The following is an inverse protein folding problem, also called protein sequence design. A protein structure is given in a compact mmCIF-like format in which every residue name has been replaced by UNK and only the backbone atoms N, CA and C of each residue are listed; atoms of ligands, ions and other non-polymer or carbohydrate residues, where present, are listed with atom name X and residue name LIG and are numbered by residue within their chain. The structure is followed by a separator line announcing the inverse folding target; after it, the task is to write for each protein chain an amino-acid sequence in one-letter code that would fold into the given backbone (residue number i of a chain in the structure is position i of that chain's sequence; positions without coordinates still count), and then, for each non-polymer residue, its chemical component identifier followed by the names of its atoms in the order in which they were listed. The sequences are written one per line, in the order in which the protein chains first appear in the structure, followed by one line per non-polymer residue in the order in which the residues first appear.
data_IF_788084619961
#
_entry.id   IF_788084619961
#
_cell.length_a   1.000
_cell.length_b   1.000
_cell.length_c   1.000
_cell.angle_alpha   90.00
_cell.angle_beta   90.00
_cell.angle_gamma   90.00
#
_symmetry.space_group_name_H-M   'P 1'
#
loop_
_entity.id
_entity.type
_entity.pdbx_description
1 polymer ?
#
# COMPACT_ATOMS: atom_id res chain seq x y z
N UNK A 1 28.75 -11.68 -10.47
CA UNK A 1 27.49 -11.55 -9.91
C UNK A 1 27.01 -12.29 -9.57
N UNK A 2 26.47 -13.69 -10.01
CA UNK A 2 25.36 -14.67 -9.44
C UNK A 2 25.51 -15.30 -8.71
N UNK A 3 27.34 -15.79 -8.39
CA UNK A 3 27.42 -16.10 -7.21
C UNK A 3 27.37 -15.11 -5.34
N UNK A 4 27.61 -13.99 -5.93
CA UNK A 4 27.27 -12.80 -4.76
C UNK A 4 25.81 -12.80 -4.36
N UNK A 5 25.14 -12.70 -5.47
CA UNK A 5 23.96 -12.64 -5.19
C UNK A 5 23.45 -13.76 -4.72
N UNK A 6 23.94 -15.07 -5.27
CA UNK A 6 23.62 -16.42 -4.79
C UNK A 6 24.04 -16.16 -3.22
N UNK A 7 24.84 -16.12 -2.55
CA UNK A 7 25.59 -15.97 -0.86
C UNK A 7 25.19 -14.75 -0.31
N UNK A 8 24.17 -13.98 -0.95
CA UNK A 8 23.70 -13.11 -0.33
C UNK A 8 22.17 -13.82 -0.23
N UNK A 9 21.90 -14.41 -0.81
CA UNK A 9 19.98 -14.78 -1.10
C UNK A 9 20.19 -15.63 -0.13
N UNK A 10 21.25 -16.67 0.30
CA UNK A 10 21.68 -17.70 1.50
C UNK A 10 21.63 -16.50 3.14
N UNK A 11 22.56 -15.65 2.87
CA UNK A 11 22.46 -14.59 3.67
C UNK A 11 20.96 -13.96 4.32
N UNK A 12 20.39 -13.86 3.29
CA UNK A 12 19.68 -13.39 3.76
C UNK A 12 18.10 -14.04 4.23
N UNK A 13 18.06 -15.59 3.65
CA UNK A 13 17.45 -17.19 3.61
C UNK A 13 17.97 -17.37 5.58
N UNK A 14 18.82 -17.41 5.87
CA UNK A 14 19.55 -17.99 7.07
C UNK A 14 18.90 -16.56 8.06
N UNK A 15 19.10 -15.30 7.97
CA UNK A 15 18.88 -13.99 8.63
C UNK A 15 16.96 -14.04 8.47
N UNK A 16 15.82 -14.60 7.95
CA UNK A 16 15.00 -15.07 7.92
C UNK A 16 14.26 -15.77 8.83
N UNK A 17 15.06 -16.71 9.14
CA UNK A 17 15.24 -17.97 9.81
C UNK A 17 15.60 -17.52 11.29
N UNK A 18 16.59 -16.87 11.88
CA UNK A 18 17.08 -16.60 12.87
C UNK A 18 17.46 -14.81 12.78
N UNK A 19 16.52 -14.31 13.10
CA UNK A 19 15.99 -12.71 13.28
C UNK A 19 17.15 -12.04 14.38
N UNK A 20 17.20 -13.05 15.09
CA UNK A 20 18.44 -12.57 16.43
C UNK A 20 19.69 -12.01 15.86
N UNK A 21 19.92 -12.90 14.78
CA UNK A 21 21.47 -13.13 14.29
C UNK A 21 21.33 -12.48 12.98
N UNK A 22 20.83 -11.51 12.35
CA UNK A 22 20.69 -11.44 11.08
C UNK A 22 21.03 -9.90 11.09
N UNK A 23 21.30 -9.12 11.48
CA UNK A 23 22.24 -7.85 11.77
C UNK A 23 23.56 -7.81 11.06
N UNK A 24 24.39 -8.53 11.12
CA UNK A 24 25.66 -8.21 9.81
C UNK A 24 25.28 -8.58 8.49
N UNK A 25 24.23 -9.21 8.45
CA UNK A 25 24.06 -9.76 7.50
C UNK A 25 22.98 -8.73 6.48
N UNK A 26 21.94 -8.07 7.30
CA UNK A 26 21.23 -7.02 6.70
C UNK A 26 22.15 -5.48 6.60
N UNK A 27 23.24 -5.18 7.84
CA UNK A 27 24.05 -4.12 7.28
C UNK A 27 24.65 -4.28 6.21
N UNK A 28 25.18 -5.57 6.09
CA UNK A 28 25.87 -5.59 4.26
C UNK A 28 25.10 -5.78 3.74
N UNK A 29 23.88 -6.65 3.63
CA UNK A 29 22.74 -5.93 2.54
C UNK A 29 22.55 -4.70 2.19
N UNK A 30 22.41 -3.97 3.38
CA UNK A 30 22.03 -2.73 2.57
C UNK A 30 22.83 -1.33 2.65
N UNK A 31 24.15 -1.82 2.74
CA UNK A 31 25.27 -1.01 2.17
C UNK A 31 25.96 -1.26 0.86
N UNK A 32 25.38 -2.66 0.35
CA UNK A 32 25.53 -3.70 -0.73
C UNK A 32 24.17 -2.77 -1.78
N UNK A 33 22.95 -2.48 -1.12
CA UNK A 33 21.79 -2.01 -1.88
C UNK A 33 21.91 -0.29 -2.09
N UNK A 34 22.93 0.55 -1.51
CA UNK A 34 23.03 1.30 -1.18
C UNK A 34 23.60 2.29 -2.49
N UNK A 35 25.43 0.88 -2.38
CA UNK A 35 26.35 1.27 -3.22
C UNK A 35 26.10 1.21 -4.74
N UNK A 36 24.97 -0.23 -5.24
CA UNK A 36 24.40 -0.68 -6.54
C UNK A 36 23.94 0.75 -7.53
N UNK A 37 23.01 1.34 -6.38
CA UNK A 37 22.45 2.56 -7.48
C UNK A 37 23.07 3.72 -7.52
N UNK A 38 24.20 4.11 -6.72
CA UNK A 38 25.37 5.15 -6.78
C UNK A 38 26.35 4.72 -7.95
N UNK A 39 26.34 3.42 -8.29
CA UNK A 39 27.19 3.02 -9.54
C UNK A 39 26.67 3.03 -10.69
N UNK A 40 25.36 2.59 -10.65
CA UNK A 40 23.93 2.78 -11.95
C UNK A 40 24.13 4.59 -12.06
N UNK A 41 23.81 5.35 -11.36
CA UNK A 41 23.92 6.99 -11.19
C UNK A 41 25.38 6.70 -12.66
N UNK A 42 26.44 6.65 -12.12
CA UNK A 42 27.88 7.02 -12.39
C UNK A 42 27.69 6.10 -13.98
N UNK A 43 27.43 4.71 -14.15
CA UNK A 43 27.43 4.01 -15.17
C UNK A 43 26.32 5.00 -16.54
N UNK A 44 25.74 5.26 -16.26
CA UNK A 44 24.14 6.05 -16.63
C UNK A 44 24.93 7.64 -16.93
N UNK A 45 25.61 8.25 -16.51
CA UNK A 45 25.96 9.48 -16.28
C UNK A 45 27.59 8.84 -17.72
N UNK A 46 28.23 7.87 -17.80
CA UNK A 46 28.91 8.04 -18.56
C UNK A 46 28.40 7.13 -19.82
N UNK A 47 26.90 7.19 -20.24
CA UNK A 47 27.08 6.55 -21.40
C UNK A 47 26.83 4.94 -21.45
N UNK A 48 27.45 4.47 -20.41
CA UNK A 48 27.70 2.42 -20.35
C UNK A 48 26.09 1.95 -20.14
N UNK A 49 25.42 2.61 -19.14
CA UNK A 49 23.95 2.10 -19.45
C UNK A 49 22.99 3.25 -19.65
N UNK A 50 21.57 2.70 -19.93
CA UNK A 50 20.56 3.46 -20.17
C UNK A 50 19.38 4.01 -18.75
N UNK A 51 19.19 5.14 -19.29
CA UNK A 51 18.26 5.12 -17.83
C UNK A 51 16.97 4.48 -17.75
N UNK A 52 16.48 3.96 -18.90
CA UNK A 52 15.21 2.77 -18.60
C UNK A 52 15.68 1.65 -17.88
N UNK A 53 17.12 1.60 -17.26
CA UNK A 53 17.16 0.59 -16.89
C UNK A 53 16.91 0.83 -15.10
N UNK A 54 16.34 2.54 -14.41
CA UNK A 54 16.13 2.72 -12.98
C UNK A 54 15.08 2.05 -12.99
N UNK A 55 14.18 1.34 -13.75
CA UNK A 55 13.06 0.55 -12.82
C UNK A 55 13.80 -1.05 -11.97
N UNK A 56 14.58 -1.12 -12.66
CA UNK A 56 15.15 -2.49 -12.95
C UNK A 56 16.33 -2.21 -10.85
N UNK A 57 16.57 -0.87 -10.89
CA UNK A 57 17.46 -0.86 -9.84
C UNK A 57 16.70 -0.20 -8.56
N UNK A 58 15.11 0.14 -8.75
CA UNK A 58 13.94 0.52 -8.09
C UNK A 58 13.81 -0.63 -7.65
N UNK A 59 13.64 -1.81 -8.22
CA UNK A 59 13.16 -3.10 -7.87
C UNK A 59 14.13 -4.01 -6.89
N UNK A 60 15.31 -4.15 -7.64
CA UNK A 60 16.14 -4.74 -7.05
C UNK A 60 16.90 -4.04 -5.43
N UNK A 61 17.13 -2.97 -5.88
CA UNK A 61 17.92 -2.09 -4.67
C UNK A 61 17.18 -1.61 -3.35
N UNK A 62 16.47 0.03 -4.61
CA UNK A 62 16.14 0.94 -3.93
C UNK A 62 14.89 0.73 -3.00
N UNK A 63 13.76 -0.12 -3.12
CA UNK A 63 12.37 -0.66 -2.41
C UNK A 63 13.22 -1.79 -1.32
N UNK A 64 14.29 -2.31 -1.46
CA UNK A 64 15.04 -3.20 0.24
C UNK A 64 15.51 -2.36 1.11
N UNK A 65 15.94 -0.66 0.54
CA UNK A 65 16.54 -0.14 1.77
C UNK A 65 15.45 -0.29 3.07
N UNK A 66 13.77 0.18 2.80
CA UNK A 66 13.25 0.13 3.37
C UNK A 66 13.08 -0.84 4.66
N UNK A 67 12.66 -2.03 4.18
CA UNK A 67 12.88 -3.25 5.12
C UNK A 67 14.27 -3.32 5.54
N UNK A 68 15.46 -2.99 5.48
CA UNK A 68 16.33 -3.27 5.73
C UNK A 68 17.12 -1.78 6.64
N UNK A 69 16.38 -1.17 6.62
CA UNK A 69 17.04 -0.06 7.46
C UNK A 69 15.87 0.00 8.56
N UNK A 70 14.62 -0.26 8.25
CA UNK A 70 13.90 -0.45 9.68
C UNK A 70 14.17 -1.82 10.99
N UNK A 71 14.45 -3.06 9.68
CA UNK A 71 15.28 -3.90 10.73
C UNK A 71 16.57 -3.73 11.35
N UNK A 72 17.40 -2.66 10.74
CA UNK A 72 18.58 -2.18 11.40
C UNK A 72 17.80 -1.26 12.54
N UNK A 73 16.90 -0.30 12.89
CA UNK A 73 16.54 0.52 13.42
C UNK A 73 15.53 0.19 14.56
N UNK A 74 15.72 -1.13 14.56
CA UNK A 74 14.32 -1.98 15.33
C UNK A 74 15.27 -2.00 16.96
N UNK A 75 13.82 -1.80 17.49
CA UNK A 75 14.66 -1.29 19.02
C UNK A 75 15.37 -0.14 19.73
N UNK A 76 15.95 0.73 18.56
CA UNK A 76 16.43 1.91 18.51
C UNK A 76 14.85 3.27 18.87
N UNK A 77 15.49 4.19 19.58
CA UNK A 77 14.41 5.41 19.59
C UNK A 77 13.97 5.76 18.21
N UNK A 78 14.61 5.98 17.13
CA UNK A 78 15.06 6.43 16.04
C UNK A 78 14.08 5.62 15.41
N UNK A 79 13.80 3.95 15.56
CA UNK A 79 12.92 3.24 14.76
C UNK A 79 11.88 2.90 15.25
N UNK A 80 11.44 3.72 16.93
CA UNK A 80 10.17 4.00 17.59
C UNK A 80 9.38 4.95 16.95
N UNK A 81 10.01 6.08 16.66
CA UNK A 81 9.77 7.41 16.01
C UNK A 81 9.51 7.42 14.94
N UNK A 82 9.75 6.32 13.94
CA UNK A 82 9.76 6.05 12.62
C UNK A 82 8.22 5.16 12.60
N UNK A 83 8.31 3.98 13.41
CA UNK A 83 6.70 3.66 13.36
C UNK A 83 5.60 4.43 13.72
N UNK A 84 6.50 5.39 14.69
CA UNK A 84 4.83 5.30 15.42
C UNK A 84 4.11 6.48 14.09
N UNK A 85 5.06 6.94 13.35
CA UNK A 85 4.46 8.01 12.06
C UNK A 85 3.93 6.92 11.03
N UNK A 86 3.72 5.61 12.25
CA UNK A 86 2.89 4.75 10.18
C UNK A 86 1.60 5.42 10.40
N UNK A 87 0.84 5.94 11.63
CA UNK A 87 -0.87 6.37 11.30
C UNK A 87 -1.30 7.25 10.37
N UNK A 88 -0.01 8.19 10.92
CA UNK A 88 -0.23 9.81 10.25
C UNK A 88 0.36 9.53 8.62
N UNK A 89 1.22 8.91 8.26
CA UNK A 89 1.39 8.38 7.09
C UNK A 89 0.69 7.50 6.22
N UNK A 90 -0.32 6.71 6.81
CA UNK A 90 -1.67 6.10 6.56
C UNK A 90 -2.38 7.15 6.13
N UNK A 91 -2.76 7.96 7.19
CA UNK A 91 -4.14 9.08 7.17
C UNK A 91 -3.12 9.87 5.90
N UNK A 92 -2.53 10.35 5.88
CA UNK A 92 -2.25 11.51 4.81
C UNK A 92 -2.03 10.58 3.41
N UNK A 93 -1.60 9.40 2.92
CA UNK A 93 -1.78 9.13 1.21
C UNK A 93 -2.87 8.57 1.10
N UNK A 94 -3.31 7.93 2.04
CA UNK A 94 -5.18 7.46 1.82
C UNK A 94 -5.79 8.94 1.40
N UNK A 95 -5.55 10.16 2.40
CA UNK A 95 -6.10 11.60 1.63
C UNK A 95 -5.63 11.81 0.73
N UNK A 96 -4.10 11.80 0.19
CA UNK A 96 -4.01 11.82 -1.18
C UNK A 96 -4.46 11.08 -2.02
N UNK A 97 -4.66 10.15 -1.59
CA UNK A 97 -5.38 8.80 -2.99
C UNK A 97 -6.54 9.49 -3.34
N UNK A 98 -7.31 9.42 -2.13
CA UNK A 98 -9.13 10.05 -2.06
C UNK A 98 -9.29 11.49 -3.22
N UNK A 99 -7.82 12.06 -2.88
CA UNK A 99 -7.99 13.34 -3.45
C UNK A 99 -7.42 13.45 -5.03
N UNK A 100 -6.62 12.00 -4.92
CA UNK A 100 -6.32 11.88 -6.54
C UNK A 100 -7.32 11.02 -7.31
N UNK A 101 -8.13 10.52 -6.67
CA UNK A 101 -9.55 9.99 -7.09
C UNK A 101 -10.37 11.33 -7.61
N UNK A 102 -10.53 12.30 -6.70
CA UNK A 102 -11.62 13.44 -6.85
C UNK A 102 -11.30 13.89 -7.86
N UNK A 103 -9.95 14.44 -7.58
CA UNK A 103 -9.54 15.53 -9.11
C UNK A 103 -8.89 15.04 -10.14
N UNK A 104 -7.89 13.78 -10.18
CA UNK A 104 -7.45 12.99 -11.40
C UNK A 104 -8.24 12.09 -11.76
N UNK A 105 -8.27 11.33 -11.22
CA UNK A 105 -8.53 9.60 -11.61
C UNK A 105 -10.13 9.93 -12.10
N UNK A 106 -11.21 10.62 -11.43
CA UNK A 106 -12.75 10.70 -11.59
C UNK A 106 -13.00 10.77 -13.34
N UNK A 107 -12.44 11.81 -13.96
CA UNK A 107 -12.82 11.39 -15.67
C UNK A 107 -12.71 10.12 -16.44
N UNK A 108 -11.52 9.39 -15.80
CA UNK A 108 -11.09 8.15 -16.22
C UNK A 108 -11.75 6.99 -16.10
N UNK A 109 -12.77 7.11 -15.16
CA UNK A 109 -13.49 6.35 -14.15
C UNK A 109 -14.62 6.08 -14.74
N UNK A 110 -15.33 5.15 -13.86
CA UNK A 110 -16.63 4.75 -13.89
C UNK A 110 -18.14 5.88 -13.66
N UNK A 111 -17.70 6.69 -13.04
CA UNK A 111 -17.85 7.98 -12.69
C UNK A 111 -18.84 8.93 -14.29
N UNK A 112 -17.94 8.48 -15.13
CA UNK A 112 -18.35 9.51 -16.25
C UNK A 112 -18.86 8.41 -17.05
N UNK A 113 -20.39 8.36 -17.37
CA UNK A 113 -21.25 7.31 -18.23
C UNK A 113 -20.25 7.23 -19.73
N UNK A 114 -20.04 8.21 -20.52
CA UNK A 114 -19.40 8.03 -21.60
C UNK A 114 -18.22 7.14 -21.90
N UNK A 115 -18.28 5.78 -22.00
CA UNK A 115 -16.47 5.41 -22.43
C UNK A 115 -15.55 6.06 -23.41
N UNK A 116 -16.20 6.90 -24.59
CA UNK A 116 -15.24 7.34 -25.17
C UNK A 116 -14.54 8.87 -24.82
N UNK A 117 -15.48 9.45 -24.04
CA UNK A 117 -14.70 10.46 -22.69
C UNK A 117 -13.54 9.79 -22.32
N UNK A 118 -14.45 8.93 -21.16
CA UNK A 118 -12.90 8.29 -20.25
C UNK A 118 -11.64 7.73 -21.10
N UNK A 119 -11.96 7.15 -22.25
CA UNK A 119 -10.39 7.17 -23.10
C UNK A 119 -9.73 8.21 -24.14
N UNK A 120 -10.39 8.80 -24.06
CA UNK A 120 -10.09 10.23 -24.91
C UNK A 120 -9.29 11.35 -23.63
N UNK A 121 -9.65 10.78 -22.35
CA UNK A 121 -9.29 11.62 -21.34
C UNK A 121 -8.21 10.79 -20.48
N UNK A 122 -8.08 9.60 -20.59
CA UNK A 122 -6.70 8.75 -20.16
C UNK A 122 -5.50 9.20 -21.36
N UNK A 123 -6.44 8.68 -22.49
CA UNK A 123 -4.97 9.17 -23.91
C UNK A 123 -4.79 10.95 -23.32
N UNK A 124 -5.31 11.49 -23.23
CA UNK A 124 -4.72 12.73 -23.35
C UNK A 124 -4.01 13.29 -21.46
N UNK A 125 -4.18 12.71 -20.68
CA UNK A 125 -3.53 12.86 -19.12
C UNK A 125 -2.90 11.87 -18.46
N UNK A 126 -2.36 10.94 -19.72
CA UNK A 126 -1.20 9.16 -19.50
C UNK A 126 -0.50 9.48 -17.84
N UNK A 127 0.44 10.54 -18.16
CA UNK A 127 1.43 11.02 -16.66
C UNK A 127 0.42 11.23 -15.29
N UNK A 128 -0.70 12.02 -15.31
CA UNK A 128 -1.54 12.17 -14.42
C UNK A 128 -2.65 10.95 -13.84
N UNK A 129 -2.74 10.24 -14.70
CA UNK A 129 -3.45 8.77 -14.87
C UNK A 129 -2.55 7.76 -13.87
N UNK A 130 -1.19 7.81 -14.53
CA UNK A 130 -0.27 6.53 -13.59
C UNK A 130 -0.03 7.06 -12.36
N UNK A 131 0.29 8.78 -12.39
CA UNK A 131 0.71 8.98 -11.19
C UNK A 131 -0.43 9.19 -10.08
N UNK A 132 -1.97 8.99 -10.25
CA UNK A 132 -2.81 8.88 -9.58
C UNK A 132 -3.14 7.16 -8.87
N UNK A 133 -3.24 6.42 -9.59
CA UNK A 133 -2.44 5.10 -9.41
C UNK A 133 -1.37 4.59 -8.57
N UNK A 134 -0.19 5.52 -8.48
CA UNK A 134 0.89 5.22 -7.78
C UNK A 134 0.24 5.83 -6.49
N UNK A 135 -0.38 6.70 -6.31
CA UNK A 135 -0.87 7.20 -5.03
C UNK A 135 -1.44 6.10 -4.42
N UNK A 136 -2.42 5.38 -5.02
CA UNK A 136 -3.34 4.39 -4.68
C UNK A 136 -2.38 3.31 -4.22
N UNK A 137 -1.74 2.53 -4.86
CA UNK A 137 -0.44 1.23 -4.33
C UNK A 137 0.11 1.95 -2.90
N UNK A 138 0.65 3.33 -3.20
CA UNK A 138 1.91 3.86 -1.71
C UNK A 138 0.21 3.85 -0.65
N UNK A 139 -1.22 4.14 -1.07
CA UNK A 139 -2.19 4.15 0.16
C UNK A 139 -2.29 2.97 0.75
N UNK A 140 -2.40 1.66 -0.25
CA UNK A 140 -2.68 0.70 -0.14
C UNK A 140 -1.47 -0.18 1.12
N UNK A 141 -0.22 0.07 0.88
CA UNK A 141 1.55 -0.28 1.04
C UNK A 141 1.25 0.67 2.59
N UNK A 142 0.94 1.93 3.02
CA UNK A 142 1.17 2.66 3.46
C UNK A 142 -0.22 1.89 5.12
N UNK A 143 -1.31 1.37 4.64
CA UNK A 143 -2.12 0.48 5.19
C UNK A 143 -2.06 -0.79 5.99
N UNK A 144 -1.05 -1.36 5.16
CA UNK A 144 0.03 -2.37 6.20
C UNK A 144 0.80 -2.26 7.05
N UNK A 145 1.61 -1.31 6.51
CA UNK A 145 2.46 -0.57 8.16
C UNK A 145 1.60 -0.18 9.10
N UNK A 146 0.21 0.93 8.79
CA UNK A 146 -0.72 1.10 9.96
C UNK A 146 -1.03 -0.03 10.94
N UNK A 147 -1.69 -1.12 9.99
CA UNK A 147 -1.83 -2.60 10.55
C UNK A 147 -0.62 -3.42 11.41
N UNK A 148 0.36 -3.24 10.77
CA UNK A 148 1.69 -4.08 11.50
C UNK A 148 1.61 -3.08 12.81
N UNK A 149 1.67 -1.73 12.32
CA UNK A 149 1.58 -0.75 13.50
C UNK A 149 1.01 -1.45 15.06
N UNK A 150 -0.43 -0.97 14.42
CA UNK A 150 -1.30 -1.40 15.49
C UNK A 150 -1.57 -3.43 15.83
N UNK A 151 -1.40 -4.06 15.21
CA UNK A 151 -0.98 -5.27 15.39
C UNK A 151 0.08 -5.56 16.27
N UNK A 152 1.22 -4.97 16.60
CA UNK A 152 2.02 -4.96 17.56
C UNK A 152 1.56 -4.60 18.68
N UNK A 153 0.57 -3.56 19.02
CA UNK A 153 0.34 -3.26 20.27
C UNK A 153 -0.92 -4.29 20.86
N UNK A 154 -1.33 -4.92 19.93
CA UNK A 154 -2.23 -6.06 21.02
C UNK A 154 -1.52 -6.97 21.47
N UNK A 155 -2.36 -7.25 22.64
CA UNK A 155 -1.66 -8.12 24.26
C UNK A 155 -1.61 -9.67 23.04
N UNK A 156 -2.77 -10.41 22.50
CA UNK A 156 -2.35 -11.67 21.21
C UNK A 156 -2.24 -11.05 20.23
N UNK A 157 -0.77 -11.75 20.05
CA UNK A 157 -0.16 -11.40 18.97
C UNK A 157 -0.71 -11.85 17.50
N UNK A 158 -1.51 -13.32 17.63
CA UNK A 158 -2.19 -13.78 16.44
C UNK A 158 -3.55 -13.18 15.66
N UNK A 159 -3.31 -11.37 16.21
CA UNK A 159 -4.87 -11.07 15.73
C UNK A 159 -3.98 -10.25 14.70
N UNK A 160 -2.43 -9.51 15.33
CA UNK A 160 -2.08 -8.78 14.10
C UNK A 160 -1.16 -9.17 13.24
N UNK A 161 -1.18 -10.90 12.94
CA UNK A 161 -0.83 -11.67 12.66
C UNK A 161 -2.25 -12.14 11.58
N UNK A 162 -2.87 -12.20 11.56
CA UNK A 162 -4.09 -12.54 11.05
C UNK A 162 -4.62 -10.79 10.16
N UNK A 163 -4.52 -10.22 10.54
CA UNK A 163 -4.66 -8.86 9.89
C UNK A 163 -3.39 -8.71 9.29
N UNK A 164 -2.47 -9.01 9.40
CA UNK A 164 -1.35 -8.83 8.24
C UNK A 164 -1.46 -9.72 7.11
N UNK A 165 -1.72 -10.78 7.24
CA UNK A 165 -2.01 -11.77 6.29
C UNK A 165 -3.37 -11.83 5.30
N UNK A 166 -4.43 -11.40 5.81
CA UNK A 166 -5.53 -10.94 5.16
C UNK A 166 -5.53 -9.57 4.62
N UNK A 167 -4.74 -8.63 4.72
CA UNK A 167 -4.43 -7.21 4.48
C UNK A 167 -3.68 -7.41 3.48
N UNK A 168 -2.27 -8.27 3.26
CA UNK A 168 -1.37 -8.87 2.36
C UNK A 168 -2.30 -9.04 1.49
N UNK A 169 -3.30 -10.08 1.64
CA UNK A 169 -3.69 -10.64 0.49
C UNK A 169 -4.76 -9.73 -0.24
N UNK A 170 -5.59 -8.79 0.43
CA UNK A 170 -5.81 -7.59 -0.45
C UNK A 170 -5.08 -6.95 -1.12
N UNK A 171 -3.74 -6.44 -0.64
CA UNK A 171 -2.58 -5.52 -1.26
C UNK A 171 -2.12 -6.73 -2.54
N UNK A 172 -2.46 -8.05 -2.61
CA UNK A 172 -1.93 -8.39 -3.89
C UNK A 172 -2.91 -8.08 -5.28
N UNK A 173 -4.16 -8.38 -4.47
CA UNK A 173 -5.49 -7.51 -5.80
C UNK A 173 -5.40 -6.56 -5.82
N UNK A 174 -5.30 -5.40 -5.22
CA UNK A 174 -5.26 -3.74 -5.42
C UNK A 174 -3.41 -3.26 -6.40
N UNK A 175 -2.45 -3.97 -5.82
CA UNK A 175 -1.37 -3.63 -6.76
C UNK A 175 -1.93 -4.45 -7.93
N UNK A 176 -2.51 -5.88 -8.37
CA UNK A 176 -2.67 -6.52 -9.67
C UNK A 176 -3.49 -5.28 -10.38
N UNK A 177 -4.63 -4.99 -9.50
CA UNK A 177 -5.64 -3.89 -10.33
C UNK A 177 -4.94 -2.44 -11.11
N UNK A 178 -4.33 -1.79 -10.00
CA UNK A 178 -3.64 -0.40 -10.30
C UNK A 178 -2.77 -0.85 -11.44
N UNK A 179 -1.51 -1.74 -11.37
CA UNK A 179 -0.66 -2.33 -12.44
C UNK A 179 -1.61 -2.15 -13.71
N UNK A 180 -2.55 -3.18 -13.74
CA UNK A 180 -3.08 -3.08 -14.87
C UNK A 180 -3.70 -2.33 -15.33
N UNK A 181 -4.25 -1.26 -14.81
CA UNK A 181 -4.91 0.40 -15.09
C UNK A 181 -3.70 1.50 -14.96
N UNK A 182 -1.89 1.35 -15.09
CA UNK A 182 -1.08 1.87 -15.42
C UNK A 182 -0.68 1.55 -16.67
N UNK A 183 -0.58 0.31 -16.80
CA UNK A 183 -0.06 -0.43 -17.65
C UNK A 183 -0.49 -0.45 -19.11
N UNK A 184 -2.08 -0.97 -18.85
CA UNK A 184 -3.05 -1.30 -20.11
C UNK A 184 -3.93 -0.18 -20.79
N UNK A 185 -3.70 0.38 -19.76
CA UNK A 185 -5.46 1.61 -20.38
C UNK A 185 -4.65 2.90 -21.15
N UNK A 186 -4.55 3.25 -21.81
CA UNK A 186 -6.44 3.24 -22.44
C UNK A 186 -6.48 2.42 -23.41
N UNK A 187 -5.48 1.84 -24.21
CA UNK A 187 -5.87 1.12 -25.03
C UNK A 187 -6.53 -0.49 -24.54
N UNK A 188 -6.65 -1.16 -23.90
CA UNK A 188 -7.37 -2.64 -23.42
C UNK A 188 -9.03 -1.63 -22.39
N UNK A 189 -8.94 -0.57 -22.60
CA UNK A 189 -10.25 -0.45 -21.92
C UNK A 189 -11.54 -1.13 -21.50
N UNK A 190 -12.01 -1.99 -22.36
CA UNK A 190 -13.17 -2.71 -22.07
C UNK A 190 -12.90 -3.86 -21.49
N UNK A 191 -11.91 -4.58 -21.89
CA UNK A 191 -11.26 -5.86 -20.86
C UNK A 191 -10.45 -5.14 -19.98
N UNK A 192 -9.87 -4.44 -19.64
CA UNK A 192 -9.13 -4.12 -18.19
C UNK A 192 -10.11 -3.79 -17.05
N UNK A 193 -10.38 -2.22 -17.50
CA UNK A 193 -11.63 -1.24 -16.66
C UNK A 193 -11.91 -2.27 -15.88
N UNK A 194 -13.52 -3.01 -16.70
CA UNK A 194 -14.34 -3.70 -15.52
C UNK A 194 -13.67 -4.74 -14.66
N UNK A 195 -12.54 -5.84 -14.48
CA UNK A 195 -11.94 -6.37 -13.62
C UNK A 195 -11.18 -5.87 -12.68
N UNK A 196 -10.67 -4.81 -13.48
CA UNK A 196 -9.81 -3.93 -12.31
C UNK A 196 -10.56 -3.12 -11.05
N UNK A 197 -11.46 -2.60 -11.53
CA UNK A 197 -12.94 -1.96 -10.69
C UNK A 197 -13.44 -3.46 -9.78
N UNK A 198 -13.61 -4.50 -10.22
CA UNK A 198 -14.09 -5.38 -9.19
C UNK A 198 -13.16 -5.89 -8.53
N UNK A 199 -11.64 -5.94 -8.76
CA UNK A 199 -10.44 -6.77 -7.85
C UNK A 199 -10.58 -5.66 -7.10
N UNK A 200 -10.49 -4.31 -7.16
CA UNK A 200 -9.54 -3.25 -6.22
C UNK A 200 -10.67 -2.89 -5.86
N UNK A 201 -12.01 -2.47 -5.59
CA UNK A 201 -13.29 -2.25 -5.22
C UNK A 201 -14.02 -3.25 -4.39
N UNK A 202 -14.13 -4.62 -4.76
CA UNK A 202 -14.54 -5.57 -4.00
C UNK A 202 -13.51 -6.61 -2.67
N UNK A 203 -12.73 -7.65 -3.62
CA UNK A 203 -11.85 -8.17 -2.56
C UNK A 203 -10.35 -7.43 -1.60
N UNK A 204 -9.97 -6.34 -2.84
CA UNK A 204 -9.20 -5.76 -2.28
C UNK A 204 -10.03 -4.91 -0.87
N UNK A 205 -10.38 -3.77 -1.14
CA UNK A 205 -11.10 -3.08 0.11
C UNK A 205 -11.73 -3.97 0.95
N UNK A 206 -12.29 -5.08 0.62
CA UNK A 206 -12.76 -6.24 1.50
C UNK A 206 -12.16 -6.66 2.68
N UNK A 207 -11.03 -7.02 2.22
CA UNK A 207 -9.88 -7.78 2.99
C UNK A 207 -9.34 -7.18 3.61
N UNK A 208 -9.08 -5.77 3.62
CA UNK A 208 -8.48 -5.04 4.05
C UNK A 208 -9.54 -4.49 5.60
N UNK A 209 -10.91 -4.12 5.01
CA UNK A 209 -12.10 -3.61 6.23
C UNK A 209 -12.26 -5.07 6.99
N UNK A 210 -11.81 -6.44 6.58
CA UNK A 210 -11.99 -7.60 7.62
C UNK A 210 -10.48 -7.27 8.53
N UNK A 211 -9.70 -6.86 7.75
CA UNK A 211 -8.44 -6.89 8.37
C UNK A 211 -8.14 -5.83 9.59
N UNK A 212 -8.67 -4.83 9.18
CA UNK A 212 -9.59 -3.42 10.43
C UNK A 212 -10.39 -3.91 11.51
N UNK A 213 -11.32 -5.09 11.08
CA UNK A 213 -12.41 -5.36 11.40
C UNK A 213 -11.77 -6.23 12.74
N UNK A 214 -10.58 -7.58 12.48
CA UNK A 214 -10.17 -8.36 13.01
C UNK A 214 -9.03 -7.44 13.97
N UNK A 215 -8.15 -6.42 13.91
CA UNK A 215 -7.82 -5.61 14.88
C UNK A 215 -8.61 -4.82 15.53
N UNK A 216 -9.42 -4.16 15.39
CA UNK A 216 -10.81 -3.52 16.38
C UNK A 216 -11.40 -4.77 17.48
N UNK A 217 -11.67 -5.56 17.09
CA UNK A 217 -11.98 -6.89 18.08
C UNK A 217 -10.88 -7.58 18.68
N UNK A 218 -9.42 -7.51 18.42
CA UNK A 218 -8.58 -7.62 19.09
C UNK A 218 -7.87 -6.93 19.97
N UNK A 219 -8.20 -5.36 20.08
CA UNK A 219 -8.84 -4.25 20.49
C UNK A 219 -9.05 -3.89 21.86
N UNK A 220 -8.59 -4.49 23.39
CA UNK A 220 -10.15 -4.51 24.38
C UNK A 220 -10.00 -2.80 24.60
N UNK A 221 -9.68 -1.89 24.44
CA UNK A 221 -9.49 -0.72 24.90
C UNK A 221 -10.06 -0.11 24.17
N UNK A 222 -10.93 -0.54 22.85
CA UNK A 222 -11.50 0.37 22.25
C UNK A 222 -13.23 0.83 22.89
N UNK A 223 -13.45 1.76 22.88
CA UNK A 223 -15.28 2.19 23.69
C UNK A 223 -15.51 3.25 23.24
N UNK A 224 -16.81 3.29 23.53
CA UNK A 224 -17.79 4.41 23.94
C UNK A 224 -17.81 5.46 21.92
N UNK A 225 -18.01 6.74 22.15
CA UNK A 225 -17.67 6.89 21.08
C UNK A 225 -16.73 7.00 19.45
N UNK A 226 -15.29 6.48 20.18
CA UNK A 226 -14.33 5.76 19.18
C UNK A 226 -14.69 4.71 18.29
N UNK A 227 -15.25 3.44 19.43
CA UNK A 227 -15.42 2.51 18.53
C UNK A 227 -16.60 2.38 17.73
N UNK A 228 -17.55 3.42 17.98
CA UNK A 228 -18.65 3.73 17.00
C UNK A 228 -18.13 4.21 15.56
N UNK A 229 -16.94 5.11 15.54
CA UNK A 229 -16.16 5.37 14.93
C UNK A 229 -15.75 4.84 13.88
N UNK A 230 -14.92 3.23 14.78
CA UNK A 230 -14.33 2.62 14.20
C UNK A 230 -15.21 1.68 13.31
N UNK A 231 -16.36 0.79 13.79
CA UNK A 231 -17.32 0.33 13.33
C UNK A 231 -17.81 0.79 11.93
N UNK A 232 -17.74 1.83 11.94
CA UNK A 232 -18.69 2.91 10.68
C UNK A 232 -17.62 3.15 9.63
N UNK A 233 -16.60 2.99 10.16
CA UNK A 233 -15.33 2.91 8.95
C UNK A 233 -15.87 1.27 8.32
N UNK A 234 -15.64 0.60 9.21
CA UNK A 234 -15.72 -0.84 8.32
C UNK A 234 -17.20 -1.27 7.83
N UNK A 235 -17.98 -0.77 8.54
CA UNK A 235 -19.00 -0.58 7.76
C UNK A 235 -19.27 0.14 6.14
N UNK A 236 -19.10 1.13 6.30
CA UNK A 236 -18.65 1.97 5.10
C UNK A 236 -17.80 1.04 3.90
N UNK A 237 -16.83 0.39 4.69
CA UNK A 237 -16.11 -0.63 4.25
C UNK A 237 -16.25 -1.81 3.21
N UNK A 238 -17.51 -2.99 4.24
CA UNK A 238 -17.92 -3.71 3.77
C UNK A 238 -19.20 -3.22 2.82
N UNK A 239 -19.97 -2.07 3.00
CA UNK A 239 -20.73 -1.44 2.08
C UNK A 239 -20.12 -1.19 0.72
N UNK A 240 -18.56 -0.95 0.49
CA UNK A 240 -17.94 -0.79 -0.98
C UNK A 240 -18.01 -2.25 -1.31
N UNK A 241 -17.44 -2.74 -0.86
CA UNK A 241 -16.98 -4.44 -2.16
C UNK A 241 -18.48 -5.37 -1.78
N UNK A 242 -19.49 -4.82 -1.35
CA UNK A 242 -20.90 -5.31 -1.45
C UNK A 242 -21.75 -4.85 -2.53
N UNK A 243 -21.44 -3.44 -2.75
CA UNK A 243 -22.40 -2.55 -4.09
C UNK A 243 -20.78 -2.99 -5.08
N UNK A 244 -19.88 -2.71 -4.99
CA UNK A 244 -18.89 -2.88 -6.39
C UNK A 244 -19.11 -3.99 -7.01
N UNK A 245 -19.63 -5.52 -6.02
CA UNK A 245 -19.58 -6.75 -6.08
C UNK A 245 -21.21 -6.86 -7.07
N UNK A 246 -22.01 -6.03 -6.56
CA UNK A 246 -23.21 -6.15 -7.28
C UNK A 246 -23.33 -5.22 -8.30
N UNK A 247 -22.33 -4.64 -9.07
CA UNK A 247 -22.38 -3.13 -9.75
C UNK A 247 -23.04 -2.22 -9.70
N UNK A 248 -23.10 -1.46 -8.46
CA UNK A 248 -23.62 -0.16 -7.93
C UNK A 248 -22.60 0.73 -7.88
N UNK A 249 -22.58 1.20 -8.97
CA UNK A 249 -21.11 2.46 -8.97
C UNK A 249 -22.03 3.55 -8.07
N UNK A 250 -23.29 3.98 -7.63
CA UNK A 250 -23.30 5.21 -6.73
C UNK A 250 -22.80 4.76 -5.44
N UNK A 251 -23.80 3.06 -5.22
CA UNK A 251 -23.66 2.96 -3.96
C UNK A 251 -22.03 2.81 -3.25
N UNK A 252 -21.34 2.10 -3.96
CA UNK A 252 -19.45 1.98 -4.06
C UNK A 252 -19.51 3.53 -4.14
N UNK A 253 -19.25 4.42 -4.58
CA UNK A 253 -18.95 5.92 -4.75
C UNK A 253 -19.58 6.32 -3.56
N UNK A 254 -20.68 6.01 -2.72
CA UNK A 254 -20.60 7.19 -1.44
C UNK A 254 -20.19 6.00 -0.26
N UNK A 255 -20.09 4.63 -0.22
CA UNK A 255 -19.61 4.17 0.55
C UNK A 255 -18.03 4.59 0.70
N UNK A 256 -17.58 4.36 -0.69
CA UNK A 256 -15.87 4.82 -0.63
C UNK A 256 -15.88 6.45 -0.11
N UNK A 257 -16.37 7.59 -0.92
CA UNK A 257 -16.38 9.08 0.29
C UNK A 257 -16.57 8.96 2.19
N UNK A 258 -17.61 8.06 2.29
CA UNK A 258 -18.17 7.82 3.71
C UNK A 258 -16.62 7.78 4.41
N UNK A 259 -15.81 6.44 3.90
CA UNK A 259 -14.83 5.49 4.25
C UNK A 259 -13.88 6.30 4.53
N UNK A 260 -13.23 7.32 3.25
CA UNK A 260 -12.24 7.84 3.36
C UNK A 260 -12.09 9.40 3.95
N UNK A 261 -13.48 10.15 4.31
CA UNK A 261 -14.00 11.07 5.07
C UNK A 261 -13.83 10.45 6.57
N UNK A 262 -14.07 9.03 6.89
CA UNK A 262 -13.79 9.25 8.63
C UNK A 262 -12.53 8.54 8.55
N UNK A 263 -11.99 7.90 8.05
CA UNK A 263 -10.78 6.87 7.84
C UNK A 263 -9.64 7.51 8.24
N UNK A 264 -9.21 8.72 7.61
CA UNK A 264 -8.02 9.42 7.30
C UNK A 264 -7.82 10.29 8.97
N UNK A 265 -8.82 10.53 9.15
CA UNK A 265 -9.07 11.75 10.68
C UNK A 265 -8.89 10.46 11.79
N UNK A 266 -9.43 9.48 11.84
CA UNK A 266 -9.83 8.37 12.58
C UNK A 266 -8.15 7.58 13.18
N UNK A 267 -7.34 7.51 11.57
CA UNK A 267 -6.06 6.91 11.93
C UNK A 267 -5.11 7.82 12.49
N UNK A 268 -5.19 9.11 12.30
CA UNK A 268 -4.30 10.06 12.69
C UNK A 268 -4.89 10.00 15.05
N UNK A 269 -6.30 10.26 15.17
CA UNK A 269 -6.92 10.01 16.28
C UNK A 269 -6.36 8.50 16.81
N UNK A 270 -6.19 7.53 16.14
CA UNK A 270 -5.58 6.26 16.26
C UNK A 270 -4.54 6.21 16.63
N UNK A 271 -3.38 7.13 15.87
CA UNK A 271 -1.75 6.99 16.54
C UNK A 271 -2.01 7.65 17.56
N UNK A 272 -2.46 8.49 17.99
CA UNK A 272 -2.28 9.33 19.49
C UNK A 272 -2.77 8.69 20.41
N UNK A 273 -4.24 7.33 20.51
CA UNK A 273 -4.56 7.07 21.07
C UNK A 273 -4.32 5.77 21.77
N UNK A 274 -3.36 4.90 21.08
CA UNK A 274 -2.66 3.89 21.38
C UNK A 274 -1.14 3.73 21.20
N UNK A 275 -0.27 5.15 20.93
CA UNK A 275 1.03 5.35 20.62
C UNK A 275 1.47 5.56 22.44
#
# INVERSE_FOLDING_TARGET
MGIVDGLLALGYAYAAVRLQKAFPFITIGLAVKLIVPLGWLLAVASGQLTARTLTLVVFIDVVWWIPFALFLLERTIAGERVRALAPYVCALLNLTAAGALLLVLRPGTEAVSDVASRIAYITNNELLWRAGWVCWIAAALSLLAFYGWWGARLAAWGWGVAALAIASTGLVFDLTAESLLIAWLPKDYATVAPVTSLLTGSPGNGLYTVAGAALTLGTRGLKGWFLTWTWTIWAAGFGLSAFTFAGNFLGGAVCSAVLFMLFCPWAAVMGRKLA
#
